data_IF_689552570503
#
_entry.id   IF_689552570503
#
_cell.length_a   1.000
_cell.length_b   1.000
_cell.length_c   1.000
_cell.angle_alpha   90.00
_cell.angle_beta   90.00
_cell.angle_gamma   90.00
#
_symmetry.space_group_name_H-M   'P 1'
#
loop_
_entity.id
_entity.type
_entity.pdbx_description
1 polymer ?
#
# COMPACT_ATOMS: atom_id res chain seq x y z
N UNK A 1 -1.04 5.94 2.70
CA UNK A 1 -1.30 6.16 4.04
C UNK A 1 -2.40 7.21 3.91
N UNK A 2 -3.88 6.88 5.03
CA UNK A 2 -4.66 7.57 4.14
C UNK A 2 -5.14 8.52 6.12
N UNK A 3 -4.07 9.63 6.07
CA UNK A 3 -4.50 9.98 7.54
C UNK A 3 -4.68 11.68 7.32
N UNK A 4 -5.65 11.44 6.56
CA UNK A 4 -6.27 12.72 6.46
C UNK A 4 -7.42 13.49 7.52
N UNK A 5 -7.48 12.48 7.96
CA UNK A 5 -8.52 12.39 9.10
C UNK A 5 -7.83 13.07 10.57
N UNK A 6 -8.74 13.50 11.41
CA UNK A 6 -8.86 13.66 13.10
C UNK A 6 -9.38 14.14 13.88
N UNK A 7 -10.36 12.94 14.28
CA UNK A 7 -11.45 12.90 15.15
C UNK A 7 -10.94 13.58 16.79
N UNK A 8 -11.44 13.75 17.50
CA UNK A 8 -10.78 14.51 18.87
C UNK A 8 -12.19 15.27 19.39
N UNK A 9 -12.07 15.04 21.36
CA UNK A 9 -12.66 15.42 22.02
C UNK A 9 -13.09 17.14 21.55
N UNK A 10 -14.16 17.56 21.66
CA UNK A 10 -14.09 18.55 21.96
C UNK A 10 -13.22 20.02 22.59
N UNK A 11 -12.61 19.39 23.60
CA UNK A 11 -11.92 19.77 24.70
C UNK A 11 -10.06 19.69 24.13
N UNK A 12 -10.13 19.20 22.74
CA UNK A 12 -8.67 18.67 23.43
C UNK A 12 -7.91 19.42 22.61
N UNK A 13 -6.65 19.99 22.59
CA UNK A 13 -6.06 21.12 22.63
C UNK A 13 -4.92 20.57 21.88
N UNK A 14 -4.67 19.48 21.42
CA UNK A 14 -3.40 18.97 20.51
C UNK A 14 -4.08 18.99 19.10
N UNK A 15 -2.95 19.40 18.44
CA UNK A 15 -2.86 20.03 16.74
C UNK A 15 -2.49 18.78 15.88
N UNK A 16 -3.49 19.12 15.08
CA UNK A 16 -3.74 18.12 13.75
C UNK A 16 -1.99 17.80 13.43
N UNK A 17 -1.41 19.28 13.05
CA UNK A 17 0.21 19.19 12.42
C UNK A 17 1.07 18.23 13.55
N UNK A 18 0.92 18.06 14.80
CA UNK A 18 1.32 17.38 15.81
C UNK A 18 1.64 16.24 15.81
N UNK A 19 0.28 15.48 15.71
CA UNK A 19 0.46 13.94 15.00
C UNK A 19 -0.09 13.11 14.25
N UNK A 20 0.30 14.21 12.85
CA UNK A 20 -0.04 13.55 11.69
C UNK A 20 0.91 12.42 11.47
N UNK A 21 0.69 11.37 10.72
CA UNK A 21 1.88 10.15 10.19
C UNK A 21 2.91 11.29 9.01
N UNK A 22 1.87 11.85 8.69
CA UNK A 22 2.89 12.37 7.17
C UNK A 22 3.72 13.14 7.23
N UNK A 23 3.87 13.94 8.55
CA UNK A 23 5.00 14.87 8.99
C UNK A 23 5.64 14.55 10.22
N UNK A 24 4.83 13.57 11.08
CA UNK A 24 5.44 12.80 12.59
C UNK A 24 6.00 11.62 12.21
N UNK A 25 6.73 11.06 13.17
CA UNK A 25 7.88 9.56 12.94
C UNK A 25 6.49 8.48 13.56
N UNK A 26 6.42 7.69 12.42
CA UNK A 26 5.84 6.62 13.29
C UNK A 26 6.68 5.24 13.77
N UNK A 27 5.67 4.38 14.60
CA UNK A 27 7.06 3.74 14.83
C UNK A 27 7.26 2.49 14.34
N UNK A 28 8.44 2.44 13.79
CA UNK A 28 9.24 1.31 13.17
C UNK A 28 8.93 -0.01 13.32
N UNK A 29 9.10 -0.07 15.03
CA UNK A 29 8.55 -1.64 15.30
C UNK A 29 7.71 -2.04 14.84
N UNK A 30 6.26 -1.48 14.79
CA UNK A 30 5.00 -1.45 14.61
C UNK A 30 5.03 -1.79 12.79
N UNK A 31 5.78 -0.85 12.07
CA UNK A 31 5.80 -0.96 10.89
C UNK A 31 6.76 -2.60 10.56
N UNK A 32 7.38 -2.76 11.37
CA UNK A 32 8.03 -4.29 11.22
C UNK A 32 7.12 -5.62 11.35
N UNK A 33 6.52 -5.62 12.75
CA UNK A 33 5.77 -6.59 12.90
C UNK A 33 4.41 -6.63 11.93
N UNK A 34 4.21 -5.26 11.78
CA UNK A 34 2.90 -5.13 10.45
C UNK A 34 3.06 -6.59 9.44
N UNK A 35 4.76 -5.93 9.03
CA UNK A 35 5.13 -6.76 7.55
C UNK A 35 5.61 -8.20 7.81
N UNK A 36 5.95 -8.89 9.20
CA UNK A 36 6.96 -9.74 9.62
C UNK A 36 5.35 -10.61 10.22
N UNK A 37 4.73 -10.11 10.72
CA UNK A 37 3.92 -10.94 11.70
C UNK A 37 4.25 -11.47 13.07
N UNK A 38 6.32 -10.99 13.10
CA UNK A 38 6.61 -11.37 14.48
C UNK A 38 7.02 -9.93 14.82
N UNK A 39 6.91 -9.88 16.51
CA UNK A 39 7.23 -9.14 17.58
C UNK A 39 6.32 -8.93 18.70
N UNK A 40 6.96 -8.16 19.56
CA UNK A 40 5.79 -8.06 21.12
C UNK A 40 6.11 -6.60 20.92
N UNK A 41 5.02 -5.93 21.77
CA UNK A 41 4.67 -4.24 21.50
C UNK A 41 4.10 -3.72 22.84
N UNK A 42 4.99 -3.38 23.66
CA UNK A 42 4.65 -2.68 24.83
C UNK A 42 3.61 -1.45 24.66
N UNK A 43 2.02 -2.26 24.96
CA UNK A 43 1.24 -1.17 25.14
C UNK A 43 1.28 0.23 25.35
N UNK A 44 1.77 1.07 24.67
CA UNK A 44 1.20 2.60 25.01
C UNK A 44 0.07 2.91 25.15
N UNK A 45 -0.51 3.86 25.81
CA UNK A 45 -2.00 3.86 25.81
C UNK A 45 -2.55 4.74 24.59
N UNK A 46 -3.90 3.86 24.01
CA UNK A 46 -3.61 4.99 22.89
C UNK A 46 -3.40 5.84 21.85
N UNK A 47 -3.19 5.28 20.72
CA UNK A 47 -3.14 6.65 19.60
C UNK A 47 -4.17 6.07 18.60
N UNK A 48 -5.33 6.46 17.88
CA UNK A 48 -5.69 6.63 17.21
C UNK A 48 -5.32 6.80 16.10
N UNK A 49 -4.02 5.96 15.35
CA UNK A 49 -3.75 5.87 14.15
C UNK A 49 -4.17 5.66 13.24
N UNK A 50 -4.00 6.06 11.97
CA UNK A 50 -4.37 5.69 10.60
C UNK A 50 -4.01 3.87 10.50
N UNK A 51 -4.98 3.53 9.83
CA UNK A 51 -4.69 2.23 9.14
C UNK A 51 -3.23 1.74 8.72
N UNK A 52 -2.54 1.63 9.56
CA UNK A 52 -0.92 1.20 9.43
C UNK A 52 -0.95 -0.23 8.10
N UNK A 53 -1.65 -1.00 8.07
CA UNK A 53 -1.75 -1.74 7.44
C UNK A 53 -3.30 -1.27 6.06
N UNK A 54 -2.82 -1.25 4.81
CA UNK A 54 -3.86 -1.17 3.78
C UNK A 54 -4.66 -2.30 3.78
N UNK A 55 -5.94 -2.02 3.54
CA UNK A 55 -6.84 -3.62 3.17
C UNK A 55 -6.39 -4.49 2.71
N UNK A 56 -6.50 -5.66 2.56
CA UNK A 56 -5.67 -6.59 1.63
C UNK A 56 -4.77 -8.19 2.60
N UNK A 57 -4.92 -9.04 1.82
CA UNK A 57 -4.33 -10.64 2.69
C UNK A 57 -2.52 -10.16 2.59
N UNK A 58 -2.27 -9.49 1.74
CA UNK A 58 -0.72 -9.31 1.53
C UNK A 58 0.08 -8.36 2.13
N UNK A 59 1.34 -9.15 2.91
CA UNK A 59 2.25 -8.75 4.12
C UNK A 59 2.15 -7.12 4.03
N UNK A 60 2.32 -6.08 4.57
CA UNK A 60 2.82 -4.81 3.71
C UNK A 60 2.89 -3.53 4.71
N UNK A 61 3.13 -2.76 4.54
CA UNK A 61 3.99 -1.98 5.68
C UNK A 61 4.14 -0.59 5.48
N UNK A 62 4.02 0.62 6.11
CA UNK A 62 4.40 1.88 5.96
C UNK A 62 6.10 1.85 6.05
N UNK A 63 6.80 2.44 5.57
CA UNK A 63 8.89 2.46 5.65
C UNK A 63 8.38 4.27 5.04
N UNK A 64 9.56 5.26 6.24
CA UNK A 64 10.09 6.58 6.51
C UNK A 64 11.41 6.15 5.65
N UNK A 65 11.58 6.78 4.88
CA UNK A 65 13.48 6.37 4.14
C UNK A 65 13.47 7.49 3.94
N UNK A 66 14.45 8.65 4.56
CA UNK A 66 15.15 9.83 4.63
C UNK A 66 13.26 11.01 4.38
N UNK A 67 13.22 11.37 3.91
CA UNK A 67 12.27 12.37 3.89
C UNK A 67 10.92 11.65 3.46
N UNK A 68 11.27 10.49 2.96
CA UNK A 68 9.77 9.65 1.88
C UNK A 68 9.24 9.15 2.83
N UNK A 69 8.03 8.54 2.45
CA UNK A 69 7.28 7.45 3.11
C UNK A 69 6.57 6.61 1.78
N UNK A 70 7.26 5.35 1.77
CA UNK A 70 7.10 4.36 0.70
C UNK A 70 6.00 3.29 1.48
N UNK A 71 5.21 2.44 0.85
CA UNK A 71 4.59 1.43 1.08
C UNK A 71 4.93 0.24 0.42
N UNK A 72 5.38 -0.66 1.52
CA UNK A 72 6.28 -2.16 0.79
C UNK A 72 5.11 -2.93 0.74
N UNK A 73 4.91 -3.94 -0.36
CA UNK A 73 3.78 -4.88 0.29
C UNK A 73 4.55 -6.18 -0.98
N UNK A 74 4.77 -7.43 0.21
CA UNK A 74 5.47 -8.33 -0.19
C UNK A 74 4.91 -9.13 -1.48
N UNK A 75 5.01 -10.13 -1.93
CA UNK A 75 4.10 -11.84 -2.37
C UNK A 75 3.73 -12.56 -1.60
N UNK A 76 2.83 -13.44 -1.89
CA UNK A 76 2.65 -14.35 -1.18
C UNK A 76 3.46 -15.30 -0.89
N UNK A 77 3.50 -16.66 0.51
CA UNK A 77 4.64 -17.46 0.16
C UNK A 77 3.81 -18.45 0.25
N UNK A 78 4.55 -19.74 -0.20
CA UNK A 78 4.16 -21.02 0.10
C UNK A 78 3.40 -21.70 -0.41
N UNK A 79 3.32 -21.27 -2.08
CA UNK A 79 2.78 -22.46 -2.76
C UNK A 79 3.27 -22.22 -4.46
N UNK A 80 3.76 -23.11 -4.98
CA UNK A 80 4.12 -23.49 -6.14
C UNK A 80 3.73 -22.11 -7.20
N UNK A 81 4.62 -21.41 -7.98
CA UNK A 81 4.59 -19.91 -8.80
C UNK A 81 3.86 -18.73 -7.29
N UNK A 82 3.69 -19.12 -6.79
CA UNK A 82 3.44 -17.64 -5.16
C UNK A 82 4.54 -16.74 -5.24
N UNK A 83 4.56 -15.45 -4.72
CA UNK A 83 5.76 -14.51 -4.75
C UNK A 83 5.83 -13.69 -6.05
N UNK A 84 5.25 -13.82 -6.56
CA UNK A 84 5.25 -13.03 -8.41
C UNK A 84 4.52 -11.25 -8.29
N UNK A 85 3.74 -11.27 -7.36
CA UNK A 85 2.95 -10.12 -7.23
C UNK A 85 3.80 -8.79 -7.14
N UNK A 86 4.76 -8.94 -6.20
CA UNK A 86 5.71 -7.81 -6.54
C UNK A 86 5.90 -7.28 -7.91
N UNK A 87 6.40 -8.21 -8.81
CA UNK A 87 7.21 -7.90 -10.09
C UNK A 87 5.29 -7.46 -10.91
N UNK A 88 4.23 -8.20 -10.69
CA UNK A 88 3.02 -7.46 -11.32
C UNK A 88 2.60 -6.23 -10.87
N UNK A 89 2.75 -5.88 -9.82
CA UNK A 89 2.45 -4.59 -9.55
C UNK A 89 3.94 -3.63 -9.97
N UNK A 90 4.91 -3.32 -10.04
CA UNK A 90 5.81 -2.85 -11.13
C UNK A 90 5.46 -2.74 -12.51
N UNK A 91 5.56 -3.82 -12.66
CA UNK A 91 4.97 -3.79 -14.63
C UNK A 91 3.95 -3.59 -15.08
N UNK A 92 2.84 -3.25 -13.93
CA UNK A 92 1.43 -2.84 -14.23
C UNK A 92 1.62 -1.24 -14.41
N UNK A 93 3.02 -0.83 -13.41
CA UNK A 93 2.40 0.65 -12.96
C UNK A 93 3.59 1.24 -14.47
N UNK A 94 4.47 0.34 -15.28
CA UNK A 94 4.93 0.61 -16.35
C UNK A 94 4.73 0.50 -17.43
N UNK A 95 3.35 -0.43 -17.33
CA UNK A 95 2.59 -0.69 -18.58
C UNK A 95 1.64 1.00 -18.73
N UNK A 96 1.37 1.23 -17.51
CA UNK A 96 0.30 2.26 -17.26
C UNK A 96 0.59 3.83 -17.96
N UNK A 97 2.08 3.64 -17.54
CA UNK A 97 2.90 4.94 -18.02
C UNK A 97 2.88 4.81 -19.52
N UNK A 98 3.21 3.80 -20.37
CA UNK A 98 3.61 3.70 -21.68
C UNK A 98 2.06 3.91 -22.44
N UNK A 99 1.10 3.73 -21.93
CA UNK A 99 -0.49 3.28 -21.98
C UNK A 99 -0.93 5.02 -21.43
N UNK A 100 0.33 6.31 -21.13
CA UNK A 100 -0.52 7.39 -20.75
C UNK A 100 -1.64 7.73 -20.01
N UNK A 101 -2.07 6.45 -18.86
CA UNK A 101 -2.72 7.04 -18.15
C UNK A 101 -2.67 7.07 -16.95
N UNK A 102 -3.19 7.96 -15.89
CA UNK A 102 -2.89 8.10 -14.49
C UNK A 102 -2.68 7.33 -13.72
N UNK A 103 -1.54 6.75 -13.18
CA UNK A 103 -0.96 5.60 -12.04
C UNK A 103 -0.02 6.10 -11.47
N UNK A 104 -0.05 5.00 -10.59
CA UNK A 104 1.07 5.26 -9.15
C UNK A 104 2.49 4.46 -9.45
N UNK A 105 3.40 5.19 -9.39
CA UNK A 105 4.78 4.46 -9.61
C UNK A 105 4.67 3.42 -8.74
N UNK A 106 5.65 2.09 -9.40
CA UNK A 106 5.69 1.22 -8.69
C UNK A 106 7.61 0.63 -8.75
N UNK A 107 8.45 0.79 -7.61
CA UNK A 107 9.56 0.23 -7.56
C UNK A 107 9.85 -1.02 -7.52
N UNK A 108 10.44 -1.76 -7.12
CA UNK A 108 11.12 -3.29 -6.63
C UNK A 108 12.23 -2.87 -5.70
N UNK A 109 12.13 -3.72 -4.58
CA UNK A 109 13.17 -3.22 -3.33
C UNK A 109 12.75 -5.33 -2.70
N UNK A 110 14.63 -5.15 -2.31
CA UNK A 110 14.07 -6.50 -0.49
C UNK A 110 13.81 -5.55 0.55
N UNK A 111 13.47 -6.33 1.54
CA UNK A 111 13.18 -5.89 2.70
C UNK A 111 13.04 -7.08 3.44
N UNK A 112 13.85 -7.00 4.38
CA UNK A 112 13.73 -8.56 5.49
C UNK A 112 13.70 -9.46 4.58
N UNK A 113 14.74 -9.73 3.48
CA UNK A 113 15.05 -10.81 2.72
C UNK A 113 13.61 -10.90 1.71
N UNK A 114 12.72 -10.51 1.98
CA UNK A 114 11.47 -10.20 0.97
C UNK A 114 11.55 -9.59 0.00
N UNK A 115 11.01 -10.07 -1.34
CA UNK A 115 10.84 -9.24 -2.18
C UNK A 115 9.75 -8.35 -2.12
N UNK A 116 9.37 -7.29 -2.18
CA UNK A 116 8.51 -6.25 -2.29
C UNK A 116 8.38 -5.48 -3.57
N UNK A 117 7.05 -4.87 -4.06
CA UNK A 117 7.00 -3.75 -4.65
C UNK A 117 6.62 -2.55 -3.49
N UNK A 118 7.01 -1.50 -4.21
CA UNK A 118 7.34 -0.39 -3.15
C UNK A 118 6.72 0.82 -3.93
N UNK A 119 5.85 1.53 -2.99
CA UNK A 119 5.05 2.66 -3.62
C UNK A 119 5.48 3.86 -3.14
N UNK A 120 5.48 5.17 -3.34
CA UNK A 120 5.63 6.55 -2.87
C UNK A 120 4.34 6.81 -2.10
N UNK A 121 4.37 7.14 -1.32
CA UNK A 121 2.86 7.93 -0.39
C UNK A 121 2.38 8.95 -1.78
N UNK A 122 1.41 8.69 -2.17
CA UNK A 122 0.43 9.72 -3.33
C UNK A 122 -0.62 10.35 -2.24
N UNK A 123 -0.94 9.84 -0.87
CA UNK A 123 -1.56 11.02 -0.36
C UNK A 123 -0.93 11.91 0.53
N UNK A 124 -1.43 12.96 1.61
CA UNK A 124 -0.99 14.12 2.14
C UNK A 124 -2.57 14.83 2.86
N UNK A 125 -2.03 15.68 3.85
CA UNK A 125 -2.86 16.18 4.76
C UNK A 125 -4.33 16.22 3.63
N UNK A 126 -4.30 16.68 2.37
CA UNK A 126 -5.47 17.69 1.92
C UNK A 126 -5.97 16.64 0.80
N UNK A 127 -5.13 15.26 0.50
CA UNK A 127 -5.67 14.47 -0.70
C UNK A 127 -5.18 13.45 0.28
N UNK A 128 -7.23 12.56 0.47
CA UNK A 128 -7.82 11.27 1.10
C UNK A 128 -7.65 10.30 -0.29
N UNK A 129 -7.39 9.16 0.06
CA UNK A 129 -7.70 8.22 -1.12
C UNK A 129 -9.12 7.33 -0.93
N UNK A 130 -10.14 6.89 -1.04
CA UNK A 130 -11.12 6.21 -0.85
C UNK A 130 -10.97 5.27 -2.10
N UNK A 131 -11.15 4.19 -2.18
CA UNK A 131 -11.48 2.77 -3.00
C UNK A 131 -12.83 2.98 -3.86
N UNK A 132 -12.82 3.04 -4.52
CA UNK A 132 -14.01 3.28 -5.47
C UNK A 132 -15.40 2.18 -5.19
N UNK A 133 -14.82 1.18 -4.44
CA UNK A 133 -15.42 0.16 -3.97
C UNK A 133 -16.13 0.31 -2.95
N UNK A 134 -16.05 1.55 -1.91
CA UNK A 134 -16.81 2.14 -0.76
C UNK A 134 -17.50 3.38 -1.75
N UNK A 135 -17.83 3.92 -2.86
CA UNK A 135 -18.63 4.75 -3.25
C UNK A 135 -19.72 4.33 -4.56
N UNK A 136 -19.65 2.66 -4.39
CA UNK A 136 -20.28 2.49 -5.92
C UNK A 136 -22.09 2.45 -5.08
N UNK A 137 -22.93 3.34 -6.21
CA UNK A 137 -23.87 2.54 -6.88
C UNK A 137 -24.11 1.70 -8.00
N UNK A 138 -24.83 0.67 -8.70
CA UNK A 138 -24.48 -0.15 -9.41
C UNK A 138 -24.21 0.70 -10.99
N UNK A 139 -23.93 1.63 -11.21
CA UNK A 139 -24.03 1.91 -12.56
C UNK A 139 -22.70 2.24 -13.26
N UNK A 140 -21.60 2.35 -12.42
CA UNK A 140 -20.43 2.79 -12.80
C UNK A 140 -19.39 1.56 -12.96
N UNK A 141 -19.87 0.34 -13.90
CA UNK A 141 -19.16 -0.88 -14.00
C UNK A 141 -17.88 -0.66 -15.33
N UNK A 142 -18.01 0.48 -15.94
CA UNK A 142 -16.84 0.66 -17.10
C UNK A 142 -15.15 0.07 -17.08
N UNK A 143 -14.87 0.73 -15.96
CA UNK A 143 -13.87 0.85 -15.52
C UNK A 143 -13.41 -0.56 -15.11
N UNK A 144 -13.77 -0.92 -14.24
CA UNK A 144 -13.15 -2.25 -13.50
C UNK A 144 -12.94 -3.44 -14.08
N UNK A 145 -13.77 -3.53 -15.26
CA UNK A 145 -13.45 -4.53 -16.57
C UNK A 145 -12.13 -4.25 -17.28
N UNK A 146 -11.43 -2.68 -17.54
CA UNK A 146 -9.93 -2.64 -17.92
C UNK A 146 -8.93 -3.39 -17.16
N UNK A 147 -9.40 -3.09 -15.57
CA UNK A 147 -8.76 -3.25 -14.43
C UNK A 147 -8.49 -4.83 -14.72
N UNK A 148 -9.55 -5.75 -15.05
CA UNK A 148 -9.45 -7.45 -14.83
C UNK A 148 -9.08 -7.80 -16.18
N UNK A 149 -8.79 -7.08 -17.11
CA UNK A 149 -8.16 -7.40 -18.36
C UNK A 149 -7.10 -7.72 -18.60
N UNK A 150 -6.46 -5.93 -17.65
CA UNK A 150 -4.73 -6.19 -17.29
C UNK A 150 -4.29 -7.13 -16.39
N UNK A 151 -5.10 -7.41 -15.73
CA UNK A 151 -4.41 -8.28 -14.60
C UNK A 151 -4.48 -9.41 -15.40
N UNK A 152 -4.81 -9.91 -15.78
CA UNK A 152 -5.97 -11.52 -16.70
C UNK A 152 -4.27 -11.11 -17.51
N UNK A 153 -4.25 -10.54 -18.38
CA UNK A 153 -3.04 -10.30 -19.38
C UNK A 153 -1.89 -10.85 -18.86
N UNK A 154 -1.37 -9.78 -17.74
CA UNK A 154 -0.29 -10.02 -16.97
C UNK A 154 0.07 -11.22 -16.56
N UNK A 155 -1.16 -11.87 -16.01
CA UNK A 155 -0.81 -13.36 -15.25
C UNK A 155 -0.53 -14.67 -16.31
N UNK A 156 -1.25 -14.32 -17.53
CA UNK A 156 -1.20 -15.09 -18.54
C UNK A 156 0.54 -14.99 -18.96
N UNK A 157 0.80 -13.51 -19.13
CA UNK A 157 2.51 -13.30 -19.72
C UNK A 157 3.51 -13.83 -18.60
N UNK A 158 3.52 -13.14 -17.94
CA UNK A 158 3.94 -14.22 -16.96
C UNK A 158 4.23 -15.57 -16.54
N UNK A 159 2.91 -16.70 -16.68
CA UNK A 159 3.00 -17.74 -16.98
C UNK A 159 3.80 -18.34 -18.43
N UNK A 160 3.47 -17.33 -19.69
CA UNK A 160 4.29 -17.52 -20.68
C UNK A 160 6.19 -17.94 -20.54
N UNK A 161 6.19 -16.53 -19.87
CA UNK A 161 7.76 -16.14 -19.98
C UNK A 161 8.43 -17.01 -18.42
N UNK A 162 7.77 -17.90 -17.98
CA UNK A 162 8.40 -18.86 -16.48
C UNK A 162 8.33 -20.83 -16.90
N UNK A 163 7.45 -20.34 -18.33
CA UNK A 163 7.45 -21.99 -18.61
C UNK A 163 8.65 -22.41 -20.34
N UNK A 164 8.80 -21.37 -20.63
CA UNK A 164 10.28 -21.33 -21.60
C UNK A 164 11.91 -21.46 -21.00
#
# INVERSE_FOLDING_TARGET
MNDSYWVVQENCKDLFKDKNLYHNSFNTNIASIAFTGYGSYTRTLFKSSPEFTTNGMLAKSWRRIKNNIFLYKSGTEGFANSGLEPYSEYYASQIAKIMDLHYVDYGLSKWKGKLCSTCLLFTNENISYIPVGRNYSKKSFRIIRIVEHIYYFHFKLINYLTIS
#
